data_IF_628751556898
#
_entry.id   IF_628751556898
#
_cell.length_a   1.000
_cell.length_b   1.000
_cell.length_c   1.000
_cell.angle_alpha   90.00
_cell.angle_beta   90.00
_cell.angle_gamma   90.00
#
_symmetry.space_group_name_H-M   'P 1'
#
loop_
_entity.id
_entity.type
_entity.pdbx_description
1 polymer ?
#
# COMPACT_ATOMS: atom_id res chain seq x y z
N UNK A 1 6.48 -18.69 13.82
CA UNK A 1 7.31 -18.77 13.32
C UNK A 1 7.66 -17.53 13.74
N UNK A 2 9.54 -17.48 13.48
CA UNK A 2 9.77 -16.02 14.20
C UNK A 2 10.02 -15.23 13.23
N UNK A 3 9.62 -13.98 12.88
CA UNK A 3 9.43 -13.12 11.92
C UNK A 3 11.12 -12.69 12.16
N UNK A 4 11.79 -12.34 10.68
CA UNK A 4 12.92 -12.09 10.74
C UNK A 4 13.28 -10.94 11.46
N UNK A 5 14.50 -10.89 11.50
CA UNK A 5 15.78 -9.43 11.53
C UNK A 5 16.04 -8.66 10.30
N UNK A 6 15.90 -7.83 10.04
CA UNK A 6 16.01 -6.93 8.68
C UNK A 6 17.80 -6.31 9.04
N UNK A 7 18.58 -6.39 8.48
CA UNK A 7 19.71 -6.00 8.06
C UNK A 7 19.86 -4.82 6.99
N UNK A 8 19.61 -3.57 6.93
CA UNK A 8 19.92 -2.77 5.53
C UNK A 8 21.20 -2.45 5.48
N UNK A 9 22.42 -2.71 4.53
CA UNK A 9 23.54 -2.07 4.17
C UNK A 9 23.34 -0.71 3.57
N UNK A 10 23.54 0.45 3.76
CA UNK A 10 22.93 1.02 2.76
C UNK A 10 23.93 2.93 2.81
N UNK A 11 24.25 3.56 1.80
CA UNK A 11 24.63 4.78 1.97
C UNK A 11 24.98 5.47 0.48
N UNK A 12 24.56 6.41 0.01
CA UNK A 12 24.65 7.43 -1.25
C UNK A 12 25.96 7.93 -1.59
N UNK A 13 27.06 6.69 -1.39
CA UNK A 13 28.49 6.54 -1.73
C UNK A 13 28.98 5.59 -2.48
N UNK A 14 29.56 5.57 -3.10
CA UNK A 14 30.07 4.58 -4.38
C UNK A 14 31.02 4.00 -3.40
N UNK A 15 31.68 3.22 -3.35
CA UNK A 15 32.89 2.02 -3.08
C UNK A 15 33.16 2.48 -1.36
N UNK A 16 32.42 2.71 -0.53
CA UNK A 16 32.33 2.80 1.23
C UNK A 16 32.85 1.14 1.52
N UNK A 17 32.28 0.27 0.85
CA UNK A 17 32.61 -1.35 1.04
C UNK A 17 31.26 -1.72 1.63
N UNK A 18 29.79 -1.27 1.23
CA UNK A 18 28.52 -2.15 1.50
C UNK A 18 28.33 -3.29 0.85
N UNK A 19 28.54 -3.98 -0.18
CA UNK A 19 28.56 -5.34 -0.37
C UNK A 19 29.79 -6.25 -0.32
N UNK A 20 30.74 -5.50 0.38
CA UNK A 20 31.89 -6.41 0.95
C UNK A 20 31.59 -6.19 2.51
N UNK A 21 30.98 -5.37 3.12
CA UNK A 21 30.33 -5.55 4.10
C UNK A 21 29.30 -6.11 4.65
N UNK A 22 28.20 -6.21 3.53
CA UNK A 22 26.77 -7.08 3.71
C UNK A 22 27.53 -9.09 4.00
N UNK A 23 27.96 -9.58 2.12
CA UNK A 23 28.54 -10.59 2.12
C UNK A 23 28.88 -11.22 3.24
N UNK A 24 30.40 -10.42 4.04
CA UNK A 24 30.91 -10.81 5.47
C UNK A 24 30.00 -10.92 6.36
N UNK A 25 29.15 -10.09 6.36
CA UNK A 25 28.57 -10.11 7.92
C UNK A 25 27.18 -10.92 7.72
N UNK A 26 27.32 -11.73 6.65
CA UNK A 26 26.19 -13.16 6.27
C UNK A 26 27.20 -13.98 6.66
N UNK A 27 28.52 -14.27 6.67
CA UNK A 27 29.17 -15.42 6.64
C UNK A 27 29.36 -15.26 8.22
N UNK A 28 30.03 -14.01 8.92
CA UNK A 28 30.25 -14.53 10.26
C UNK A 28 29.14 -14.39 10.84
N UNK A 29 28.28 -14.42 10.44
CA UNK A 29 26.47 -14.70 10.93
C UNK A 29 26.82 -15.90 11.38
N UNK A 30 26.87 -16.51 10.32
CA UNK A 30 26.87 -17.90 10.08
C UNK A 30 27.95 -18.83 10.60
N UNK A 31 29.07 -18.36 10.43
CA UNK A 31 30.45 -18.68 11.70
C UNK A 31 29.76 -18.78 13.09
N UNK A 32 29.17 -17.62 13.31
CA UNK A 32 28.89 -17.21 14.53
C UNK A 32 27.90 -18.47 15.64
N UNK A 33 26.73 -18.53 14.76
CA UNK A 33 25.90 -19.73 15.14
C UNK A 33 25.40 -20.38 13.73
N UNK A 34 25.89 -21.50 13.38
CA UNK A 34 25.77 -22.51 12.29
C UNK A 34 24.10 -22.77 12.54
N UNK A 35 23.00 -23.30 13.02
CA UNK A 35 21.88 -22.82 12.57
C UNK A 35 20.84 -21.73 12.36
N UNK A 36 21.66 -20.75 12.33
CA UNK A 36 21.11 -19.24 12.38
C UNK A 36 20.84 -19.34 10.81
N UNK A 37 19.39 -19.18 10.64
CA UNK A 37 19.11 -18.70 9.16
C UNK A 37 19.87 -17.52 8.43
N UNK A 38 20.75 -17.29 7.42
CA UNK A 38 21.23 -15.74 7.30
C UNK A 38 20.46 -15.54 6.00
N UNK A 39 19.76 -14.91 5.21
CA UNK A 39 19.16 -14.98 3.84
C UNK A 39 20.06 -13.43 3.45
N UNK A 40 20.90 -13.20 2.26
CA UNK A 40 21.05 -12.41 1.81
C UNK A 40 20.74 -11.79 0.17
N UNK A 41 20.44 -10.48 -0.27
CA UNK A 41 19.95 -10.34 -1.61
C UNK A 41 20.55 -8.74 -1.34
N UNK A 42 20.85 -8.73 -2.93
CA UNK A 42 21.56 -6.94 -3.08
C UNK A 42 20.41 -6.97 -4.18
N UNK A 43 20.05 -4.94 -3.95
CA UNK A 43 19.31 -4.68 -5.40
C UNK A 43 20.51 -3.99 -6.20
N UNK A 44 21.68 -4.24 -6.08
CA UNK A 44 22.68 -3.44 -6.83
C UNK A 44 22.78 -4.48 -8.16
N UNK A 45 23.50 -4.12 -9.39
CA UNK A 45 23.64 -4.86 -10.92
C UNK A 45 24.43 -5.46 -10.63
N UNK A 46 25.56 -5.34 -9.37
CA UNK A 46 27.03 -5.67 -9.64
C UNK A 46 26.99 -7.78 -9.79
N UNK A 47 26.22 -8.16 -9.51
CA UNK A 47 26.23 -9.56 -9.26
C UNK A 47 27.01 -9.98 -8.24
N UNK A 48 27.71 -9.35 -6.85
CA UNK A 48 28.74 -9.66 -6.20
C UNK A 48 28.17 -11.03 -5.40
N UNK A 49 26.94 -10.54 -4.84
CA UNK A 49 26.02 -11.81 -4.15
C UNK A 49 26.00 -13.10 -4.84
N UNK A 50 25.65 -12.80 -6.19
CA UNK A 50 25.50 -14.20 -6.71
C UNK A 50 27.05 -15.07 -7.03
N UNK A 51 28.42 -13.80 -7.94
CA UNK A 51 29.82 -14.35 -7.59
C UNK A 51 30.23 -15.20 -6.34
N UNK A 52 29.82 -14.99 -5.43
CA UNK A 52 30.26 -15.00 -3.81
C UNK A 52 28.87 -16.13 -3.28
N UNK A 53 28.08 -16.70 -3.84
CA UNK A 53 27.31 -17.71 -3.38
C UNK A 53 26.76 -18.43 -3.52
N UNK A 54 26.75 -18.42 -5.40
CA UNK A 54 25.63 -19.16 -6.22
C UNK A 54 27.11 -20.47 -6.14
N UNK A 55 26.19 -21.93 -5.95
CA UNK A 55 26.88 -23.27 -6.12
C UNK A 55 26.35 -23.63 -7.92
N UNK A 56 27.33 -23.93 -8.50
CA UNK A 56 27.04 -24.17 -9.83
C UNK A 56 26.81 -23.33 -10.62
N UNK A 57 26.14 -23.57 -12.17
CA UNK A 57 25.61 -22.70 -13.12
C UNK A 57 24.07 -22.47 -13.19
N UNK A 58 23.44 -23.32 -12.45
CA UNK A 58 22.13 -22.88 -12.74
C UNK A 58 21.12 -21.71 -11.65
N UNK A 59 20.38 -21.25 -12.64
CA UNK A 59 19.51 -20.82 -11.43
C UNK A 59 18.29 -21.64 -11.04
N UNK A 60 17.81 -21.64 -9.74
CA UNK A 60 17.19 -22.40 -9.14
C UNK A 60 15.81 -21.97 -9.11
N UNK A 61 15.77 -20.49 -8.97
CA UNK A 61 14.42 -19.26 -8.30
C UNK A 61 14.21 -18.59 -9.34
N UNK A 62 13.66 -17.54 -9.12
CA UNK A 62 13.36 -16.34 -9.18
C UNK A 62 14.48 -15.28 -8.65
N UNK A 63 13.83 -13.79 -9.26
CA UNK A 63 15.12 -13.05 -8.63
C UNK A 63 14.58 -12.32 -7.68
N UNK A 64 15.61 -11.13 -7.13
CA UNK A 64 14.93 -9.88 -6.27
C UNK A 64 13.70 -9.00 -6.81
N UNK A 65 13.46 -8.97 -8.03
CA UNK A 65 12.16 -8.21 -8.95
C UNK A 65 10.84 -9.66 -7.81
N UNK A 66 10.98 -10.42 -7.99
CA UNK A 66 9.85 -11.56 -7.38
C UNK A 66 9.96 -10.98 -5.99
N UNK A 67 10.35 -10.44 -5.03
CA UNK A 67 10.21 -9.48 -3.97
C UNK A 67 9.42 -8.26 -4.25
N UNK A 68 8.81 -7.89 -5.14
CA UNK A 68 8.49 -6.54 -6.04
C UNK A 68 7.08 -7.15 -6.49
N UNK A 69 6.75 -8.15 -6.91
CA UNK A 69 5.83 -8.66 -7.52
C UNK A 69 4.98 -9.84 -6.63
N UNK A 70 5.59 -9.30 -5.65
CA UNK A 70 4.30 -10.61 -4.74
C UNK A 70 4.61 -11.78 -4.66
N UNK A 71 5.81 -12.67 -5.19
CA UNK A 71 6.26 -13.73 -4.69
C UNK A 71 6.60 -14.26 -3.32
N UNK A 72 6.84 -15.52 -2.99
CA UNK A 72 6.90 -15.45 -1.78
C UNK A 72 8.22 -15.87 -1.41
N UNK A 73 8.88 -15.22 -0.33
CA UNK A 73 10.07 -15.25 -0.74
C UNK A 73 10.98 -16.03 -0.30
N UNK A 74 10.75 -17.20 0.22
CA UNK A 74 10.99 -18.37 0.34
C UNK A 74 11.17 -19.11 -1.30
N UNK A 75 10.74 -19.17 -2.00
CA UNK A 75 10.65 -19.63 -3.37
C UNK A 75 11.72 -18.59 -4.30
N UNK A 76 11.89 -17.77 -3.41
CA UNK A 76 13.15 -17.08 -3.95
C UNK A 76 14.38 -17.58 -3.77
N UNK A 77 14.66 -17.95 -2.38
CA UNK A 77 16.10 -18.51 -1.62
C UNK A 77 16.07 -19.23 -2.45
N UNK A 78 17.72 -19.58 -2.64
CA UNK A 78 18.49 -20.57 -2.94
C UNK A 78 19.62 -20.69 -1.48
N UNK A 79 20.00 -21.97 -1.35
CA UNK A 79 21.15 -22.37 -0.55
C UNK A 79 22.52 -21.91 -1.44
N UNK A 80 23.44 -21.24 -0.78
CA UNK A 80 24.57 -20.79 -1.43
C UNK A 80 25.54 -21.43 -0.43
N UNK A 81 27.00 -21.04 -1.02
CA UNK A 81 28.58 -21.26 -0.67
C UNK A 81 28.39 -20.58 1.09
N UNK A 82 29.27 -21.19 2.09
CA UNK A 82 29.00 -21.23 3.34
C UNK A 82 27.81 -21.65 4.44
N UNK A 83 26.72 -21.80 3.48
CA UNK A 83 25.22 -22.16 4.62
C UNK A 83 24.37 -21.01 4.86
N UNK A 84 24.95 -19.56 3.70
CA UNK A 84 24.10 -18.67 3.87
C UNK A 84 22.95 -18.86 2.61
N UNK A 85 21.65 -18.28 2.83
CA UNK A 85 20.80 -18.51 1.79
C UNK A 85 21.19 -16.85 1.11
N UNK A 86 20.89 -16.82 -0.24
CA UNK A 86 20.58 -15.53 -1.05
C UNK A 86 19.30 -15.90 -1.91
N UNK A 87 19.09 -14.67 -2.27
CA UNK A 87 17.92 -14.39 -3.57
C UNK A 87 18.76 -13.74 -4.39
N UNK A 88 18.56 -14.21 -5.92
CA UNK A 88 19.48 -13.79 -6.92
C UNK A 88 19.70 -12.47 -7.62
N UNK A 89 20.43 -11.89 -7.93
CA UNK A 89 20.42 -10.40 -8.43
C UNK A 89 19.60 -10.41 -9.71
N UNK A 90 18.98 -9.26 -9.86
CA UNK A 90 18.69 -9.24 -11.33
C UNK A 90 19.22 -7.74 -12.31
N UNK A 91 19.30 -8.45 -13.79
CA UNK A 91 19.66 -7.29 -14.73
C UNK A 91 18.42 -6.70 -14.71
N UNK A 92 17.49 -6.96 -14.74
CA UNK A 92 15.89 -5.92 -15.09
C UNK A 92 15.43 -5.47 -13.43
N UNK A 93 15.98 -5.51 -12.94
CA UNK A 93 15.45 -5.04 -11.59
C UNK A 93 15.29 -3.49 -11.54
N UNK A 94 15.57 -2.72 -12.55
CA UNK A 94 15.39 -1.03 -13.29
C UNK A 94 13.56 -1.13 -13.74
N UNK A 95 13.45 -1.92 -14.50
CA UNK A 95 12.04 -2.26 -15.04
C UNK A 95 10.86 -1.83 -14.01
N UNK A 96 11.10 -2.43 -12.61
CA UNK A 96 9.96 -1.79 -11.92
C UNK A 96 9.65 -0.43 -11.50
N UNK A 97 11.19 0.26 -11.36
CA UNK A 97 11.17 1.42 -11.24
C UNK A 97 9.98 2.67 -11.21
N UNK A 98 9.30 2.21 -12.28
CA UNK A 98 8.28 3.03 -12.59
C UNK A 98 6.95 2.34 -11.89
N UNK A 99 6.74 1.68 -11.49
CA UNK A 99 5.31 0.77 -11.12
C UNK A 99 5.49 0.99 -9.52
N UNK A 100 6.75 1.35 -8.85
CA UNK A 100 6.65 0.93 -7.18
C UNK A 100 6.89 2.95 -7.12
N UNK A 101 5.92 2.99 -6.32
CA UNK A 101 5.89 4.82 -5.64
C UNK A 101 6.07 4.47 -3.97
N UNK A 102 5.11 3.23 -3.72
CA UNK A 102 5.08 2.88 -2.56
C UNK A 102 6.39 2.12 -1.46
N UNK A 103 7.00 3.24 -0.67
CA UNK A 103 8.57 2.72 0.12
C UNK A 103 8.05 1.29 1.26
N UNK A 104 6.45 0.93 1.61
CA UNK A 104 6.40 -0.15 2.68
C UNK A 104 5.95 -1.53 1.71
N UNK A 105 5.74 -1.55 0.86
CA UNK A 105 5.82 -2.87 -0.50
C UNK A 105 6.41 -3.74 -0.06
N UNK A 106 8.12 -4.10 -0.12
CA UNK A 106 8.45 -4.57 -0.10
C UNK A 106 8.75 -5.39 1.74
N UNK A 107 8.35 -4.61 2.61
CA UNK A 107 7.99 -4.74 3.92
C UNK A 107 6.83 -5.37 4.46
N UNK A 108 5.93 -5.03 4.10
CA UNK A 108 4.52 -6.02 3.51
C UNK A 108 4.55 -7.24 2.90
N UNK A 109 5.71 -7.70 1.40
CA UNK A 109 5.94 -9.04 1.07
C UNK A 109 6.81 -9.51 1.95
N UNK A 110 7.59 -9.00 2.80
CA UNK A 110 8.50 -9.91 3.31
C UNK A 110 7.73 -10.31 4.66
N UNK A 111 7.24 -9.71 5.47
CA UNK A 111 5.88 -9.88 6.72
C UNK A 111 5.24 -11.05 6.59
N UNK A 112 4.76 -11.41 4.72
CA UNK A 112 4.21 -12.33 4.48
C UNK A 112 4.83 -13.69 3.96
N UNK A 113 6.30 -13.36 3.85
CA UNK A 113 6.75 -14.14 3.48
C UNK A 113 7.37 -15.52 3.95
N UNK A 114 7.39 -15.57 5.37
CA UNK A 114 7.73 -16.61 6.27
C UNK A 114 9.15 -17.16 6.09
N UNK A 115 9.80 -16.23 5.68
CA UNK A 115 11.55 -16.00 6.35
C UNK A 115 11.65 -15.41 7.35
N UNK A 116 12.73 -16.55 8.22
CA UNK A 116 13.22 -16.34 9.39
C UNK A 116 14.81 -16.01 9.58
N UNK A 117 15.53 -15.86 11.02
CA UNK A 117 16.91 -15.56 10.86
C UNK A 117 17.07 -14.03 10.62
N UNK A 118 18.25 -13.70 10.25
CA UNK A 118 18.51 -12.19 9.44
C UNK A 118 18.69 -12.30 8.05
N UNK A 119 17.70 -11.01 8.05
CA UNK A 119 18.11 -11.51 6.39
C UNK A 119 18.69 -10.22 6.02
N UNK A 120 19.75 -9.94 5.25
CA UNK A 120 20.50 -9.01 4.93
C UNK A 120 20.22 -8.17 3.28
N UNK A 121 20.39 -6.62 3.65
CA UNK A 121 20.09 -6.52 1.77
C UNK A 121 21.19 -5.25 2.32
N UNK A 122 21.82 -5.67 1.08
CA UNK A 122 22.67 -4.74 -0.02
C UNK A 122 22.17 -3.82 -0.72
N UNK A 123 22.06 -2.41 -0.80
CA UNK A 123 21.72 -1.55 -1.45
C UNK A 123 22.76 -0.89 -2.43
N UNK A 124 22.01 -0.11 -3.81
CA UNK A 124 22.73 0.68 -4.74
C UNK A 124 23.27 1.91 -4.12
N UNK A 125 24.38 2.81 -4.98
CA UNK A 125 24.75 3.90 -4.32
C UNK A 125 24.06 4.85 -4.09
N UNK A 126 22.67 4.89 -4.82
CA UNK A 126 21.37 5.96 -4.50
C UNK A 126 20.57 5.66 -3.50
N UNK A 127 19.57 6.98 -2.92
CA UNK A 127 18.34 6.48 -2.42
C UNK A 127 17.24 6.48 -3.56
N UNK A 128 17.16 5.69 -3.86
CA UNK A 128 15.80 5.42 -5.06
C UNK A 128 14.95 4.52 -4.53
N UNK A 129 13.71 4.28 -5.16
CA UNK A 129 12.67 3.64 -4.55
C UNK A 129 12.91 1.73 -3.97
N UNK A 130 13.87 1.24 -4.75
CA UNK A 130 14.55 -0.18 -4.39
C UNK A 130 15.13 0.04 -2.73
N UNK A 131 15.79 1.01 -3.01
CA UNK A 131 16.78 1.76 -1.09
C UNK A 131 15.81 2.13 -0.40
N UNK A 132 14.45 3.05 -0.62
CA UNK A 132 13.55 3.06 -0.02
C UNK A 132 12.92 2.12 0.40
N UNK A 133 12.56 1.37 0.13
CA UNK A 133 12.02 -0.20 0.79
C UNK A 133 12.83 -1.07 1.16
N UNK A 134 13.98 -0.94 1.22
CA UNK A 134 14.96 -1.52 1.88
C UNK A 134 14.80 -0.49 3.53
N UNK A 135 15.25 0.42 3.29
CA UNK A 135 15.28 1.17 4.60
C UNK A 135 14.10 1.30 5.76
N UNK A 136 12.93 1.14 4.89
CA UNK A 136 11.54 1.21 5.18
C UNK A 136 11.35 -1.20 6.64
N UNK A 137 11.55 -1.40 5.47
CA UNK A 137 11.87 -2.93 6.21
C UNK A 137 12.25 -2.63 7.18
N UNK A 138 13.58 -2.31 7.37
CA UNK A 138 14.93 -1.97 8.49
C UNK A 138 14.64 -2.10 10.06
N UNK A 139 15.22 -3.16 10.42
CA UNK A 139 15.37 -2.93 12.05
C UNK A 139 16.58 -2.54 12.08
N UNK A 140 17.48 -2.39 11.67
CA UNK A 140 18.78 -2.01 11.59
C UNK A 140 19.14 -1.69 10.15
N UNK A 141 19.66 -0.08 10.23
CA UNK A 141 20.34 0.13 9.29
C UNK A 141 21.97 0.29 9.48
N UNK A 142 23.09 -0.23 8.99
CA UNK A 142 24.46 0.24 8.67
C UNK A 142 25.01 1.08 7.93
N UNK A 143 25.24 2.44 8.27
CA UNK A 143 25.45 3.14 6.68
C UNK A 143 27.19 3.60 7.51
N UNK A 144 27.81 2.87 6.07
CA UNK A 144 29.10 3.01 5.87
C UNK A 144 29.67 3.75 5.48
N UNK A 145 30.68 4.93 6.29
CA UNK A 145 31.25 5.89 5.46
C UNK A 145 32.49 6.11 5.49
N UNK A 146 33.66 6.66 4.68
CA UNK A 146 35.14 6.60 4.96
C UNK A 146 35.42 7.95 4.84
N UNK A 147 34.73 9.01 4.63
CA UNK A 147 35.10 10.27 4.42
C UNK A 147 34.12 11.55 5.01
N UNK A 148 34.22 12.31 4.89
CA UNK A 148 33.47 13.53 5.58
C UNK A 148 32.43 13.33 4.68
N UNK A 149 32.72 13.69 3.00
CA UNK A 149 31.27 14.01 2.27
C UNK A 149 30.26 12.51 2.18
N UNK A 150 30.94 11.12 2.15
CA UNK A 150 29.83 10.17 2.83
C UNK A 150 29.12 10.38 3.91
N UNK A 151 29.81 10.76 5.00
CA UNK A 151 29.06 11.17 6.24
C UNK A 151 28.00 12.15 6.07
N UNK A 152 28.01 13.03 5.30
CA UNK A 152 27.59 14.22 5.16
C UNK A 152 26.09 13.34 4.17
N UNK A 153 26.49 12.86 3.30
CA UNK A 153 25.00 12.28 2.71
C UNK A 153 24.40 11.17 3.46
N UNK A 154 24.69 11.02 4.83
CA UNK A 154 23.58 10.43 5.78
C UNK A 154 22.67 10.86 6.07
N UNK A 155 22.71 12.52 6.09
CA UNK A 155 21.61 13.18 6.35
C UNK A 155 20.62 12.52 5.06
N UNK A 156 20.33 12.25 4.28
CA UNK A 156 18.71 12.03 3.34
C UNK A 156 18.77 10.86 3.92
N UNK A 157 18.96 9.58 4.40
CA UNK A 157 18.55 8.62 5.06
C UNK A 157 17.84 8.98 6.18
N UNK A 158 18.33 9.64 7.06
CA UNK A 158 18.11 10.26 8.43
C UNK A 158 16.43 10.88 7.84
N UNK A 159 16.94 11.62 6.72
CA UNK A 159 15.55 12.80 6.28
C UNK A 159 14.77 11.75 5.40
N UNK A 160 14.37 10.63 5.07
CA UNK A 160 13.51 9.51 4.62
C UNK A 160 13.03 8.80 5.97
N UNK A 161 13.84 8.68 6.77
CA UNK A 161 12.94 7.77 8.03
C UNK A 161 12.50 9.25 9.36
N UNK A 162 12.87 10.66 8.62
CA UNK A 162 11.53 11.48 9.49
C UNK A 162 10.52 11.54 8.46
N UNK A 163 10.56 11.75 7.12
CA UNK A 163 9.26 11.76 6.17
C UNK A 163 8.35 10.46 6.61
N UNK A 164 9.00 9.25 6.59
CA UNK A 164 8.28 8.27 6.88
C UNK A 164 7.95 7.52 8.39
N UNK A 165 7.92 8.52 9.57
CA UNK A 165 7.91 8.78 10.77
C UNK A 165 8.68 7.41 11.90
N UNK A 166 9.44 7.21 10.88
CA UNK A 166 10.37 5.86 11.46
C UNK A 166 11.46 6.19 12.07
N UNK A 167 11.56 4.98 13.48
CA UNK A 167 12.54 5.68 14.66
C UNK A 167 14.09 5.72 13.84
N UNK A 168 14.88 6.81 14.03
CA UNK A 168 16.17 6.95 13.73
C UNK A 168 17.35 5.56 14.63
N UNK A 169 16.81 5.37 16.26
CA UNK A 169 17.42 4.28 16.80
C UNK A 169 17.59 3.04 15.61
N UNK A 170 17.18 2.72 14.27
CA UNK A 170 17.45 1.55 13.51
C UNK A 170 18.88 1.93 12.82
N UNK A 171 19.20 3.48 12.58
CA UNK A 171 20.17 3.52 11.72
C UNK A 171 21.26 3.92 12.76
N UNK A 172 23.08 3.28 12.25
CA UNK A 172 24.39 3.07 13.09
C UNK A 172 24.63 3.44 11.83
N UNK A 173 26.26 4.38 12.14
CA UNK A 173 26.85 4.88 11.30
C UNK A 173 28.00 3.71 11.34
N UNK A 174 29.03 3.67 10.39
CA UNK A 174 29.92 2.53 10.36
C UNK A 174 31.36 2.83 9.41
N UNK A 175 32.37 3.60 10.12
CA UNK A 175 33.44 4.18 9.39
C UNK A 175 33.82 2.57 9.07
N UNK A 176 34.55 2.98 7.89
CA UNK A 176 35.00 1.82 6.97
C UNK A 176 35.98 2.42 6.40
N UNK A 177 36.83 1.42 5.15
CA UNK A 177 38.02 2.12 5.09
C UNK A 177 38.82 2.75 5.26
N UNK A 178 39.21 3.17 6.63
CA UNK A 178 39.77 3.44 7.72
C UNK A 178 41.67 3.38 7.03
N UNK A 179 42.11 4.13 7.07
CA UNK A 179 43.36 4.13 7.05
C UNK A 179 44.26 4.38 8.69
N UNK A 180 44.29 2.78 8.87
CA UNK A 180 44.75 3.36 10.39
C UNK A 180 46.53 3.62 10.11
N UNK A 181 47.30 3.90 9.74
CA UNK A 181 48.52 4.48 9.18
C UNK A 181 48.38 6.12 9.77
N UNK A 182 47.28 6.30 9.49
CA UNK A 182 47.62 7.86 9.48
C UNK A 182 46.81 8.51 10.71
N UNK A 183 47.95 9.30 11.33
CA UNK A 183 47.61 9.84 12.35
C UNK A 183 47.43 11.71 12.17
N UNK A 184 47.25 12.18 13.29
CA UNK A 184 46.49 13.68 13.15
C UNK A 184 47.33 14.13 14.83
N UNK A 185 47.57 15.63 14.50
CA UNK A 185 48.20 16.40 15.86
C UNK A 185 46.28 17.05 15.92
N UNK A 186 46.66 16.63 17.50
CA UNK A 186 44.92 17.54 18.26
C UNK A 186 44.09 16.52 18.87
N UNK A 187 42.47 16.43 18.73
CA UNK A 187 42.56 15.77 20.02
C UNK A 187 41.93 14.60 19.17
N UNK A 188 41.80 14.25 18.00
CA UNK A 188 41.10 13.44 17.21
C UNK A 188 42.09 12.80 16.66
N UNK A 189 43.38 11.82 16.81
CA UNK A 189 44.51 11.08 16.85
C UNK A 189 44.08 10.31 15.17
N UNK A 190 42.96 10.01 15.38
CA UNK A 190 43.24 9.17 13.80
C UNK A 190 41.81 9.36 12.90
N UNK A 191 41.67 8.85 11.79
CA UNK A 191 40.08 9.04 10.82
C UNK A 191 39.13 8.83 11.59
N UNK A 192 39.22 7.24 12.04
CA UNK A 192 38.15 6.57 12.43
C UNK A 192 36.96 7.73 13.80
N UNK A 193 38.45 8.32 15.31
CA UNK A 193 38.02 9.31 15.78
C UNK A 193 37.46 10.38 15.24
N UNK A 194 38.20 10.87 14.31
CA UNK A 194 37.58 12.30 13.56
C UNK A 194 36.21 11.90 13.17
N UNK A 195 36.02 10.86 12.47
CA UNK A 195 34.70 10.07 11.72
C UNK A 195 33.85 9.93 12.92
N UNK A 196 33.96 9.64 14.09
CA UNK A 196 32.77 9.26 15.03
C UNK A 196 32.70 10.18 15.68
N UNK A 197 33.51 11.51 15.31
CA UNK A 197 33.24 12.96 16.25
C UNK A 197 32.31 13.73 15.41
N UNK A 198 32.63 13.69 14.40
CA UNK A 198 31.86 14.13 13.43
C UNK A 198 30.14 13.45 13.31
N UNK A 199 30.25 12.49 13.31
CA UNK A 199 28.78 11.65 13.37
C UNK A 199 27.82 12.34 14.66
N UNK A 200 29.32 12.25 15.68
CA UNK A 200 28.24 12.54 17.19
C UNK A 200 27.83 13.96 17.11
N UNK A 201 28.64 14.56 16.83
CA UNK A 201 28.36 16.22 16.22
C UNK A 201 27.02 16.46 15.49
N UNK A 202 26.42 15.22 14.66
CA UNK A 202 25.45 15.31 13.49
C UNK A 202 24.15 14.71 14.57
N UNK A 203 23.96 14.10 15.76
CA UNK A 203 23.27 13.45 16.03
C UNK A 203 23.30 11.92 15.32
N UNK A 204 24.04 11.87 15.22
CA UNK A 204 24.00 10.19 14.25
C UNK A 204 24.87 9.09 15.62
N UNK A 205 24.03 8.21 15.56
CA UNK A 205 24.86 7.33 16.22
C UNK A 205 25.64 6.58 15.83
N UNK A 206 27.24 5.96 16.71
CA UNK A 206 27.70 5.13 15.17
C UNK A 206 27.32 3.62 16.13
N UNK A 207 27.76 2.69 15.10
CA UNK A 207 28.60 1.13 15.97
C UNK A 207 30.05 1.71 16.57
N UNK A 208 29.95 0.24 17.28
CA UNK A 208 31.58 0.25 17.86
C UNK A 208 32.02 -0.25 17.25
N UNK A 209 33.50 0.04 17.40
CA UNK A 209 34.69 -0.18 16.31
C UNK A 209 34.52 0.52 14.59
N UNK A 210 35.34 -0.09 13.68
CA UNK A 210 35.50 0.39 12.05
C UNK A 210 36.22 -0.58 11.70
N UNK A 211 36.12 -0.87 10.38
CA UNK A 211 36.81 -1.14 9.04
C UNK A 211 38.00 -0.70 8.43
N UNK A 212 38.66 -1.22 8.66
CA UNK A 212 40.15 -0.69 8.39
C UNK A 212 40.21 -1.09 6.63
N UNK A 213 41.35 0.26 6.13
CA UNK A 213 41.23 -0.17 5.01
C UNK A 213 42.67 -1.34 4.50
N UNK A 214 42.03 -2.06 3.72
CA UNK A 214 43.33 -3.48 3.56
C UNK A 214 43.02 -3.68 2.00
N UNK A 215 44.09 -3.56 1.70
CA UNK A 215 44.72 -3.96 0.46
C UNK A 215 44.80 -5.43 0.08
N UNK A 216 44.89 -6.26 1.05
CA UNK A 216 44.28 -7.71 0.85
C UNK A 216 43.22 -7.50 0.59
N UNK A 217 42.24 -7.23 1.66
CA UNK A 217 40.64 -7.68 1.05
C UNK A 217 39.98 -6.81 -0.40
N UNK A 218 40.86 -5.93 -0.46
CA UNK A 218 39.76 -4.75 -1.68
C UNK A 218 40.99 -6.40 -3.34
N UNK A 219 41.69 -7.01 -2.99
CA UNK A 219 42.41 -7.74 -3.73
C UNK A 219 41.56 -8.99 -3.62
N UNK A 220 40.37 -9.29 -2.95
CA UNK A 220 40.11 -10.66 -3.24
C UNK A 220 38.25 -10.70 -3.54
N UNK A 221 38.30 -9.60 -4.55
CA UNK A 221 36.88 -10.14 -5.84
C UNK A 221 38.08 -10.13 -7.11
N UNK A 222 39.25 -10.03 -7.11
CA UNK A 222 40.11 -9.95 -8.46
C UNK A 222 40.86 -11.36 -8.49
N UNK A 223 40.22 -12.30 -9.48
CA UNK A 223 41.15 -13.88 -9.43
C UNK A 223 40.95 -14.04 -10.98
N UNK A 224 41.34 -15.10 -11.26
CA UNK A 224 40.89 -15.61 -12.82
C UNK A 224 39.47 -16.55 -12.50
N UNK A 225 39.06 -17.24 -11.82
CA UNK A 225 38.08 -17.78 -11.51
C UNK A 225 36.53 -16.72 -11.47
N UNK A 226 36.65 -15.45 -11.27
CA UNK A 226 35.89 -14.48 -11.16
C UNK A 226 35.01 -14.27 -10.03
N UNK A 227 35.67 -15.46 -9.21
CA UNK A 227 35.01 -15.61 -7.65
C UNK A 227 35.34 -14.41 -6.57
N UNK A 228 34.37 -14.69 -5.93
CA UNK A 228 34.62 -13.51 -4.84
C UNK A 228 35.17 -14.33 -3.19
N UNK A 229 36.00 -13.98 -2.57
CA UNK A 229 36.70 -14.76 -1.49
C UNK A 229 36.16 -14.27 -0.25
N UNK A 230 35.57 -14.62 0.59
CA UNK A 230 35.72 -14.21 1.87
C UNK A 230 36.80 -14.22 2.78
N UNK A 231 36.76 -12.55 3.61
CA UNK A 231 37.99 -12.50 4.34
C UNK A 231 37.89 -13.62 5.76
N UNK A 232 36.67 -14.44 6.31
CA UNK A 232 36.94 -15.26 6.88
C UNK A 232 38.07 -16.42 7.05
N UNK A 233 37.97 -16.57 5.17
CA UNK A 233 39.09 -18.14 5.00
C UNK A 233 40.33 -17.17 4.10
N UNK A 234 40.52 -15.78 3.88
CA UNK A 234 40.81 -15.48 3.01
C UNK A 234 42.03 -14.54 3.12
N UNK A 235 41.16 -13.43 4.11
CA UNK A 235 41.49 -12.52 4.95
C UNK A 235 41.91 -12.77 6.21
N UNK A 236 42.28 -13.44 7.10
CA UNK A 236 42.47 -13.68 8.35
C UNK A 236 43.82 -13.36 9.10
N UNK A 237 44.33 -12.96 8.48
CA UNK A 237 45.96 -12.66 9.05
C UNK A 237 45.55 -10.31 8.98
N UNK A 238 44.40 -9.92 8.57
CA UNK A 238 44.38 -8.82 8.08
C UNK A 238 43.29 -7.66 9.69
N UNK A 239 43.30 -6.94 10.03
CA UNK A 239 42.72 -6.21 11.11
C UNK A 239 41.01 -6.62 10.81
N UNK A 240 41.01 -6.68 9.53
CA UNK A 240 39.36 -6.55 9.12
C UNK A 240 38.90 -7.81 9.28
N UNK A 241 40.01 -8.91 9.29
CA UNK A 241 39.25 -10.13 9.75
C UNK A 241 38.02 -9.75 11.61
N UNK A 242 39.24 -9.59 12.20
CA UNK A 242 38.21 -9.61 13.90
C UNK A 242 37.36 -8.30 13.23
N UNK A 243 37.47 -7.17 13.16
CA UNK A 243 36.75 -6.15 13.02
C UNK A 243 35.43 -6.81 12.33
N UNK A 244 35.09 -7.43 11.26
CA UNK A 244 34.02 -7.96 10.61
C UNK A 244 33.19 -8.97 11.82
N UNK A 245 33.98 -10.16 12.63
CA UNK A 245 33.70 -10.69 13.54
C UNK A 245 33.05 -9.68 14.76
N UNK A 246 33.83 -8.70 15.43
CA UNK A 246 33.24 -7.91 16.19
C UNK A 246 31.56 -6.94 15.69
N UNK A 247 31.55 -7.02 14.48
CA UNK A 247 30.31 -6.04 13.95
C UNK A 247 29.46 -7.66 13.72
N UNK A 248 29.62 -8.37 12.98
CA UNK A 248 28.58 -9.53 12.76
C UNK A 248 28.53 -9.48 14.71
N UNK A 249 28.92 -9.96 15.67
CA UNK A 249 28.76 -9.67 17.53
C UNK A 249 27.62 -8.91 17.67
N UNK A 250 27.81 -7.46 17.28
CA UNK A 250 27.19 -6.55 17.68
C UNK A 250 25.90 -7.31 17.13
N UNK A 251 25.81 -7.47 15.57
CA UNK A 251 24.42 -7.38 15.05
C UNK A 251 23.82 -8.64 15.52
N UNK A 252 23.93 -9.65 16.03
CA UNK A 252 23.69 -10.95 16.58
C UNK A 252 23.15 -10.70 17.63
N UNK A 253 24.05 -9.76 18.81
CA UNK A 253 23.17 -9.24 19.92
C UNK A 253 22.04 -8.53 19.66
N UNK A 254 22.29 -6.98 18.90
CA UNK A 254 21.00 -6.50 18.77
C UNK A 254 19.58 -7.38 18.17
N UNK A 255 19.91 -8.44 17.49
CA UNK A 255 18.70 -9.58 17.24
C UNK A 255 17.78 -10.56 18.46
N UNK A 256 18.74 -10.46 18.95
CA UNK A 256 18.76 -11.06 20.86
C UNK A 256 17.40 -10.19 21.52
N UNK A 257 18.22 -9.31 21.88
CA UNK A 257 17.46 -8.03 22.85
C UNK A 257 16.79 -7.21 22.02
N UNK A 258 16.30 -6.77 20.70
CA UNK A 258 15.26 -6.69 20.15
C UNK A 258 13.71 -7.53 20.29
N UNK A 259 13.09 -6.71 21.78
CA UNK A 259 11.10 -7.05 21.53
C UNK A 259 10.92 -7.28 20.29
N UNK A 260 10.74 -5.94 19.45
CA UNK A 260 9.21 -6.00 18.63
C UNK A 260 10.22 -5.43 17.33
N UNK A 261 10.24 -6.42 15.84
CA UNK A 261 10.65 -6.22 14.87
C UNK A 261 9.59 -5.81 13.82
N UNK A 262 10.50 -5.00 13.10
CA UNK A 262 9.92 -3.83 12.04
C UNK A 262 9.08 -4.75 11.34
N UNK A 263 8.99 -6.02 11.05
CA UNK A 263 7.97 -6.45 9.95
C UNK A 263 6.48 -6.93 11.06
N UNK A 264 6.46 -7.08 12.53
CA UNK A 264 5.67 -7.51 13.12
C UNK A 264 4.75 -6.34 13.00
N UNK A 265 5.71 -4.91 13.30
CA UNK A 265 4.85 -3.51 13.13
C UNK A 265 3.58 -3.56 11.93
N UNK A 266 4.29 -3.79 10.70
CA UNK A 266 3.73 -4.00 9.70
C UNK A 266 2.79 -4.74 9.63
N UNK A 267 2.85 -5.71 10.10
CA UNK A 267 2.12 -7.17 10.39
C UNK A 267 0.65 -6.60 11.01
N UNK A 268 0.58 -5.80 12.39
CA UNK A 268 -0.15 -5.12 13.09
C UNK A 268 -0.76 -4.03 12.13
N UNK A 269 0.18 -3.23 11.67
CA UNK A 269 -0.77 -1.91 10.75
C UNK A 269 -1.77 -2.51 9.38
N UNK A 270 -1.09 -3.67 8.95
CA UNK A 270 -2.08 -4.17 7.89
C UNK A 270 -3.51 -4.67 8.79
N UNK A 271 -3.21 -5.51 9.55
CA UNK A 271 -4.91 -6.39 10.70
C UNK A 271 -5.63 -5.08 10.55
N UNK A 272 -4.72 -4.22 11.32
CA UNK A 272 -5.88 -2.95 11.69
C UNK A 272 -6.09 -2.46 10.59
N UNK A 273 -5.74 -1.86 9.73
CA UNK A 273 -5.91 -1.45 8.18
C UNK A 273 -7.07 -2.12 7.71
N UNK A 274 -7.35 -3.59 7.77
CA UNK A 274 -8.11 -4.66 7.06
C UNK A 274 -9.30 -4.36 8.31
N UNK A 275 -9.07 -4.63 9.82
CA UNK A 275 -10.36 -4.48 10.43
C UNK A 275 -11.02 -3.57 10.23
N UNK A 276 -10.33 -2.25 10.18
CA UNK A 276 -11.01 -1.22 9.92
C UNK A 276 -11.77 -0.91 8.79
N UNK A 277 -11.54 -1.25 7.43
CA UNK A 277 -12.17 -1.75 6.03
C UNK A 277 -13.16 -2.06 6.17
N UNK A 278 -13.12 -3.68 7.03
CA UNK A 278 -14.19 -4.42 7.25
C UNK A 278 -15.13 -3.96 8.14
N UNK A 279 -14.88 -3.09 9.13
CA UNK A 279 -15.52 -2.59 10.32
C UNK A 279 -16.62 -1.42 9.67
N UNK A 280 -15.82 -0.39 8.63
CA UNK A 280 -16.74 0.50 7.93
C UNK A 280 -17.67 -0.38 6.85
N UNK A 281 -16.95 -1.25 6.00
CA UNK A 281 -17.93 -1.91 5.35
C UNK A 281 -19.45 -2.63 5.89
N UNK A 282 -18.85 -3.35 6.95
CA UNK A 282 -20.31 -3.42 8.14
C UNK A 282 -21.21 -2.47 7.93
N UNK A 283 -20.44 -1.29 8.66
CA UNK A 283 -21.15 -0.06 9.30
C UNK A 283 -22.55 0.14 8.27
N UNK A 284 -21.61 0.21 6.71
CA UNK A 284 -22.43 0.74 5.92
C UNK A 284 -23.54 -0.50 5.66
N UNK A 285 -23.19 -1.67 5.46
CA UNK A 285 -23.84 -2.91 5.02
C UNK A 285 -25.37 -2.67 6.31
N UNK A 286 -24.96 -2.21 7.62
CA UNK A 286 -25.79 -2.52 8.51
C UNK A 286 -26.64 -1.53 8.21
N UNK A 287 -26.31 -0.36 8.06
CA UNK A 287 -27.13 1.01 7.65
C UNK A 287 -27.97 1.19 6.50
N UNK A 288 -28.46 -0.23 5.98
CA UNK A 288 -29.13 0.04 4.63
C UNK A 288 -30.14 -0.40 4.80
N UNK A 289 -31.50 -0.03 3.87
CA UNK A 289 -33.16 -0.38 4.25
C UNK A 289 -32.72 -1.96 3.82
N UNK A 290 -33.78 -2.71 4.29
CA UNK A 290 -33.34 -4.10 4.11
C UNK A 290 -34.22 -4.39 2.38
N UNK A 291 -35.02 -4.01 2.09
CA UNK A 291 -36.03 -3.87 0.89
C UNK A 291 -35.68 -2.46 -0.17
N UNK A 292 -36.57 -2.77 -1.02
CA UNK A 292 -36.53 -2.05 -2.30
C UNK A 292 -36.95 -0.93 -2.54
N UNK A 293 -35.90 0.14 -1.96
CA UNK A 293 -36.66 1.66 -1.52
C UNK A 293 -37.93 1.89 -2.80
N UNK A 294 -37.87 1.14 -3.68
CA UNK A 294 -39.25 1.24 -4.69
C UNK A 294 -40.56 0.48 -4.50
N UNK A 295 -39.94 -0.78 -4.32
CA UNK A 295 -41.07 -1.72 -3.96
C UNK A 295 -41.67 -2.18 -3.09
N UNK A 296 -40.34 -1.91 -1.89
CA UNK A 296 -39.88 -2.96 -0.36
C UNK A 296 -40.10 -4.24 -0.45
N UNK A 297 -39.83 -4.87 -1.69
CA UNK A 297 -39.36 -6.53 -1.67
C UNK A 297 -38.12 -6.66 -0.84
N UNK A 298 -37.91 -7.84 -0.20
CA UNK A 298 -36.65 -7.69 0.42
C UNK A 298 -35.48 -8.15 -0.50
N UNK A 299 -34.22 -6.84 -0.39
CA UNK A 299 -32.90 -7.06 -1.31
C UNK A 299 -31.75 -7.11 -0.68
N UNK A 300 -32.11 -6.83 0.88
CA UNK A 300 -30.67 -7.16 1.58
C UNK A 300 -30.93 -8.52 2.32
N UNK A 301 -30.08 -9.08 2.70
CA UNK A 301 -30.25 -10.55 2.95
C UNK A 301 -28.91 -10.88 4.07
N UNK A 302 -29.12 -11.39 4.70
CA UNK A 302 -27.55 -11.89 6.14
C UNK A 302 -26.04 -12.05 5.25
N UNK A 303 -26.65 -12.56 3.94
CA UNK A 303 -25.53 -13.49 3.56
C UNK A 303 -25.41 -12.41 2.36
N UNK A 304 -26.28 -12.17 1.54
CA UNK A 304 -26.00 -11.45 0.08
C UNK A 304 -26.83 -10.19 -0.36
N UNK A 305 -26.80 -9.55 -1.53
CA UNK A 305 -27.81 -8.20 -1.82
C UNK A 305 -28.53 -9.38 -2.87
N UNK A 306 -29.58 -9.34 -3.35
CA UNK A 306 -30.46 -10.27 -4.37
C UNK A 306 -31.09 -8.87 -4.71
N UNK A 307 -31.41 -9.01 -6.71
CA UNK A 307 -31.81 -8.14 -7.11
C UNK A 307 -32.01 -6.75 -7.41
N UNK A 308 -30.53 -6.43 -6.55
CA UNK A 308 -30.52 -4.70 -6.71
C UNK A 308 -30.06 -4.28 -8.12
N UNK A 309 -30.56 -3.45 -8.53
CA UNK A 309 -30.46 -2.84 -9.85
C UNK A 309 -29.60 -1.46 -9.77
N UNK A 310 -29.70 -0.84 -8.50
CA UNK A 310 -29.48 0.58 -7.96
C UNK A 310 -29.19 0.77 -6.88
N UNK A 311 -28.19 1.35 -6.55
CA UNK A 311 -28.08 2.02 -4.81
C UNK A 311 -28.46 3.34 -5.39
N UNK A 312 -28.97 3.37 -3.85
CA UNK A 312 -29.64 5.25 -3.91
C UNK A 312 -29.19 5.13 -2.28
N UNK A 313 -28.79 7.01 -1.79
CA UNK A 313 -28.47 7.28 -1.02
C UNK A 313 -29.10 8.89 -0.51
N UNK A 314 -29.59 8.99 0.38
CA UNK A 314 -30.03 10.78 0.87
C UNK A 314 -28.62 11.61 1.31
N UNK A 315 -28.96 12.65 0.73
CA UNK A 315 -28.31 13.31 1.27
C UNK A 315 -28.10 14.56 2.86
N UNK A 316 -28.58 13.72 3.72
CA UNK A 316 -28.51 14.16 4.80
C UNK A 316 -28.66 12.45 5.68
N UNK A 317 -27.56 11.52 5.14
CA UNK A 317 -27.39 10.36 5.59
C UNK A 317 -28.16 9.75 6.02
N UNK A 318 -29.66 9.71 6.00
CA UNK A 318 -30.64 8.54 7.19
C UNK A 318 -31.00 7.96 6.45
N UNK A 319 -30.55 7.95 4.67
CA UNK A 319 -31.43 6.49 3.94
C UNK A 319 -30.49 5.91 2.62
N UNK A 320 -29.75 4.60 2.97
CA UNK A 320 -29.59 4.42 1.84
C UNK A 320 -29.71 2.85 1.32
N UNK A 321 -29.98 2.50 0.58
CA UNK A 321 -30.57 1.58 0.32
C UNK A 321 -30.60 0.99 -1.27
N UNK A 322 -31.34 -0.36 -1.65
CA UNK A 322 -31.47 -0.72 -3.03
C UNK A 322 -32.32 -0.44 -3.66
N UNK A 323 -32.66 -0.23 -5.41
CA UNK A 323 -33.93 -0.47 -5.38
C UNK A 323 -33.73 -1.37 -6.73
N UNK A 324 -34.71 -2.38 -7.53
CA UNK A 324 -35.16 -3.00 -8.50
C UNK A 324 -34.82 -2.61 -9.83
N UNK A 325 -34.00 -2.96 -10.84
CA UNK A 325 -34.05 -2.10 -11.89
C UNK A 325 -35.16 -1.87 -12.65
N UNK A 326 -36.41 -2.90 -12.67
CA UNK A 326 -37.41 -2.99 -12.72
C UNK A 326 -38.63 -1.48 -12.38
N UNK A 327 -38.01 -1.79 -11.02
CA UNK A 327 -38.48 -0.42 -9.80
C UNK A 327 -38.64 0.62 -10.76
N UNK A 328 -37.04 1.11 -10.95
CA UNK A 328 -36.25 2.31 -10.96
C UNK A 328 -36.31 2.64 -12.38
N UNK A 329 -36.33 1.81 -13.48
CA UNK A 329 -36.75 2.32 -15.22
C UNK A 329 -38.42 2.54 -15.23
N UNK A 330 -38.96 1.80 -14.73
CA UNK A 330 -40.46 1.80 -14.71
C UNK A 330 -41.37 2.98 -14.53
N UNK A 331 -40.41 3.63 -13.06
CA UNK A 331 -40.88 5.06 -12.45
C UNK A 331 -40.28 5.78 -13.11
N UNK A 332 -39.16 5.86 -13.99
CA UNK A 332 -38.33 6.70 -14.56
C UNK A 332 -38.84 7.13 -16.20
N UNK A 333 -39.50 5.94 -16.76
CA UNK A 333 -40.29 5.62 -17.96
C UNK A 333 -41.87 6.05 -17.46
N UNK A 334 -42.53 5.94 -16.38
CA UNK A 334 -43.78 6.64 -16.42
C UNK A 334 -43.58 8.16 -16.39
N UNK A 335 -42.76 8.76 -15.64
CA UNK A 335 -43.41 9.58 -14.39
C UNK A 335 -42.18 11.02 -15.36
N UNK A 336 -41.24 10.73 -15.82
CA UNK A 336 -39.87 11.48 -16.41
C UNK A 336 -40.14 11.44 -18.06
N UNK A 337 -40.46 10.24 -18.65
CA UNK A 337 -40.15 10.42 -20.35
C UNK A 337 -41.42 9.90 -20.60
N UNK A 338 -42.72 10.20 -19.94
CA UNK A 338 -44.10 10.42 -20.65
C UNK A 338 -44.73 9.41 -20.97
N UNK A 339 -44.08 7.95 -21.31
CA UNK A 339 -44.61 6.81 -21.84
C UNK A 339 -46.00 6.54 -21.34
N UNK A 340 -46.75 6.53 -22.49
CA UNK A 340 -47.99 6.44 -22.56
C UNK A 340 -48.97 4.42 -22.35
N UNK A 341 -47.05 3.61 -22.56
CA UNK A 341 -47.08 2.38 -22.38
C UNK A 341 -46.34 1.68 -21.40
N UNK A 342 -46.76 0.78 -20.79
CA UNK A 342 -45.75 0.12 -19.74
C UNK A 342 -44.47 -0.21 -21.05
N UNK A 343 -43.25 0.20 -20.48
CA UNK A 343 -42.30 -0.44 -21.22
C UNK A 343 -41.54 -1.26 -20.48
N UNK A 344 -41.37 -2.60 -21.20
CA UNK A 344 -41.08 -4.25 -20.56
C UNK A 344 -39.91 -3.85 -20.88
N UNK A 345 -38.70 -5.32 -20.08
CA UNK A 345 -37.46 -5.49 -20.48
C UNK A 345 -37.05 -6.35 -21.38
N UNK A 346 -36.42 -5.56 -22.19
CA UNK A 346 -36.46 -6.21 -23.89
C UNK A 346 -37.17 -5.04 -24.83
N UNK A 347 -37.55 -4.40 -24.08
CA UNK A 347 -38.01 -2.96 -25.36
C UNK A 347 -36.36 -2.04 -25.72
N UNK A 348 -36.34 -1.95 -26.98
CA UNK A 348 -34.84 -1.17 -27.77
C UNK A 348 -34.70 -0.24 -26.58
N UNK A 349 -35.65 1.06 -26.21
CA UNK A 349 -35.88 2.20 -24.96
C UNK A 349 -35.30 1.79 -23.80
N UNK A 350 -35.72 0.55 -23.52
CA UNK A 350 -35.31 0.15 -22.41
C UNK A 350 -34.01 -0.31 -22.20
N UNK A 351 -33.47 -0.74 -22.99
CA UNK A 351 -31.91 -0.89 -23.23
C UNK A 351 -31.05 -0.02 -23.61
N UNK A 352 -31.19 1.27 -24.26
CA UNK A 352 -30.43 2.34 -23.91
C UNK A 352 -30.32 3.19 -23.07
N UNK A 353 -31.79 3.20 -22.33
CA UNK A 353 -31.93 3.64 -20.99
C UNK A 353 -31.04 2.92 -19.70
N UNK A 354 -30.84 1.70 -20.03
CA UNK A 354 -29.77 0.92 -19.35
C UNK A 354 -28.82 0.87 -19.25
N UNK A 355 -27.95 1.38 -20.89
CA UNK A 355 -26.50 1.56 -21.15
C UNK A 355 -26.44 2.91 -20.97
N UNK A 356 -27.33 3.57 -21.00
CA UNK A 356 -27.29 5.25 -20.75
C UNK A 356 -27.01 5.45 -19.24
N UNK A 357 -27.31 4.21 -18.48
CA UNK A 357 -27.64 4.98 -17.00
C UNK A 357 -26.26 4.10 -16.11
N UNK A 358 -25.54 3.44 -17.04
CA UNK A 358 -23.91 2.82 -16.48
C UNK A 358 -23.25 3.82 -16.51
N UNK A 359 -23.32 5.12 -17.00
CA UNK A 359 -22.33 6.42 -17.14
C UNK A 359 -22.75 7.94 -16.21
N UNK A 360 -23.99 7.06 -15.40
CA UNK A 360 -25.30 8.32 -15.02
C UNK A 360 -25.25 8.46 -13.61
N UNK A 361 -24.99 9.07 -12.51
CA UNK A 361 -25.97 9.28 -11.66
C UNK A 361 -27.41 10.06 -11.88
N UNK A 362 -28.25 9.47 -10.75
CA UNK A 362 -29.90 10.24 -10.61
C UNK A 362 -29.88 10.85 -9.84
N UNK A 363 -30.45 12.24 -9.70
CA UNK A 363 -30.87 12.67 -8.58
C UNK A 363 -32.70 13.01 -8.46
N UNK A 364 -33.14 12.50 -7.49
CA UNK A 364 -34.32 12.86 -7.29
C UNK A 364 -34.60 14.28 -6.46
N UNK A 365 -35.07 15.57 -5.95
CA UNK A 365 -35.27 16.73 -4.95
C UNK A 365 -36.48 16.97 -5.52
N UNK A 366 -36.70 18.10 -3.80
CA UNK A 366 -37.88 19.12 -4.25
C UNK A 366 -37.79 19.73 -5.20
N UNK A 367 -38.20 19.98 -6.35
CA UNK A 367 -38.43 21.06 -6.83
C UNK A 367 -37.74 22.87 -6.63
N UNK A 368 -37.13 23.51 -6.86
CA UNK A 368 -36.29 25.04 -6.43
C UNK A 368 -37.50 25.82 -6.30
N UNK A 369 -37.23 26.43 -5.28
CA UNK A 369 -39.07 27.38 -4.95
C UNK A 369 -40.03 27.03 -4.78
N UNK A 370 -40.40 25.68 -4.75
CA UNK A 370 -41.49 25.45 -4.54
C UNK A 370 -41.94 25.11 -2.90
N UNK A 371 -41.44 25.05 -1.96
CA UNK A 371 -41.35 24.77 -0.81
C UNK A 371 -43.46 24.87 0.28
N UNK A 372 -43.34 26.59 -0.59
CA UNK A 372 -44.91 27.15 -0.60
C UNK A 372 -46.43 26.53 -1.28
N UNK A 373 -45.83 25.70 -2.32
CA UNK A 373 -46.75 25.63 -3.16
C UNK A 373 -48.05 24.15 -2.70
N UNK A 374 -49.20 24.53 -2.77
CA UNK A 374 -50.50 23.12 -2.81
C UNK A 374 -49.75 21.95 -3.17
N UNK A 375 -49.19 22.18 -4.28
CA UNK A 375 -49.19 21.22 -4.54
C UNK A 375 -47.55 20.67 -4.72
N UNK A 376 -46.99 19.46 -3.51
CA UNK A 376 -45.58 19.38 -4.01
C UNK A 376 -45.03 19.11 -5.38
N UNK A 377 -43.68 19.56 -5.57
CA UNK A 377 -43.29 19.45 -7.28
C UNK A 377 -41.95 18.58 -6.22
N UNK A 378 -41.59 17.67 -7.72
CA UNK A 378 -40.63 16.64 -7.51
C UNK A 378 -39.56 17.17 -8.99
N UNK A 379 -37.94 17.53 -8.57
CA UNK A 379 -37.29 17.52 -9.78
C UNK A 379 -36.08 16.33 -10.29
N UNK A 380 -36.21 15.39 -11.16
CA UNK A 380 -35.73 14.69 -11.33
C UNK A 380 -34.23 14.82 -12.12
N UNK A 381 -33.11 15.15 -11.94
CA UNK A 381 -31.87 15.54 -12.71
C UNK A 381 -31.39 14.68 -13.15
N UNK A 382 -30.36 14.39 -13.90
CA UNK A 382 -29.11 13.44 -14.62
C UNK A 382 -27.66 14.30 -14.31
N UNK A 383 -26.83 13.44 -13.75
CA UNK A 383 -25.31 13.99 -13.91
C UNK A 383 -24.65 13.18 -14.70
N UNK A 384 -23.49 13.25 -15.44
CA UNK A 384 -22.66 12.37 -15.28
C UNK A 384 -21.93 11.91 -13.97
N UNK A 385 -20.67 11.33 -14.60
CA UNK A 385 -19.38 10.73 -13.87
C UNK A 385 -18.38 11.91 -13.49
N UNK A 386 -18.37 12.81 -14.13
CA UNK A 386 -17.94 13.98 -13.19
C UNK A 386 -18.87 14.52 -12.12
N UNK A 387 -20.29 14.60 -11.95
CA UNK A 387 -20.98 15.05 -11.82
C UNK A 387 -21.74 16.76 -12.37
N UNK A 388 -21.16 16.63 -13.62
CA UNK A 388 -22.09 18.06 -14.17
C UNK A 388 -23.45 17.25 -14.62
N UNK A 389 -24.39 18.40 -14.74
CA UNK A 389 -26.03 18.37 -15.17
C UNK A 389 -26.11 17.82 -16.68
N UNK A 390 -26.86 16.95 -16.94
CA UNK A 390 -26.75 16.61 -18.24
C UNK A 390 -28.12 16.78 -18.81
N UNK A 391 -29.38 16.85 -17.97
CA UNK A 391 -30.35 16.80 -18.26
C UNK A 391 -31.31 17.08 -16.99
N UNK A 392 -32.49 17.69 -16.56
CA UNK A 392 -33.58 17.40 -15.73
C UNK A 392 -34.84 17.70 -15.98
N UNK A 393 -35.92 16.91 -15.37
CA UNK A 393 -37.31 17.19 -15.55
C UNK A 393 -38.36 17.47 -14.21
N UNK A 394 -39.00 18.36 -14.27
CA UNK A 394 -39.81 18.73 -12.91
C UNK A 394 -41.16 18.04 -13.46
N UNK A 395 -41.80 17.22 -12.13
CA UNK A 395 -42.96 17.29 -12.44
C UNK A 395 -44.11 17.60 -10.59
N UNK A 396 -45.29 17.61 -11.77
CA UNK A 396 -46.54 17.54 -10.27
C UNK A 396 -46.43 16.16 -9.39
N UNK A 397 -46.41 15.98 -8.09
CA UNK A 397 -46.37 14.89 -7.18
C UNK A 397 -47.27 14.43 -6.88
N UNK A 398 -47.95 13.43 -6.84
CA UNK A 398 -49.18 12.68 -7.00
C UNK A 398 -49.40 11.56 -5.89
N UNK A 399 -50.15 11.55 -4.93
CA UNK A 399 -50.24 10.19 -4.34
C UNK A 399 -50.88 9.31 -4.75
N UNK A 400 -51.90 9.69 -5.40
CA UNK A 400 -52.89 8.41 -6.17
C UNK A 400 -52.72 8.66 -7.37
N UNK A 401 -52.50 7.40 -8.25
CA UNK A 401 -52.80 7.13 -9.63
C UNK A 401 -54.41 6.72 -9.74
N UNK A 402 -55.08 7.61 -11.22
CA UNK A 402 -56.23 6.69 -11.28
C UNK A 402 -55.98 5.70 -12.55
N UNK A 403 -56.64 4.55 -12.10
CA UNK A 403 -56.62 3.48 -12.96
C UNK A 403 -58.02 2.74 -13.29
N UNK A 404 -58.04 1.82 -14.17
CA UNK A 404 -59.80 1.27 -14.42
C UNK A 404 -60.48 0.97 -14.17
N UNK A 405 -59.91 0.43 -12.42
CA UNK A 405 -60.88 -0.65 -11.55
C UNK A 405 -60.50 0.47 -9.82
N UNK A 406 -59.78 1.18 -9.91
CA UNK A 406 -59.83 1.76 -8.39
C UNK A 406 -58.79 3.06 -8.62
N UNK A 407 -58.28 3.83 -6.99
CA UNK A 407 -57.22 4.71 -7.06
C UNK A 407 -55.84 3.70 -6.64
N UNK A 408 -54.95 3.39 -6.95
CA UNK A 408 -53.69 2.98 -6.15
C UNK A 408 -52.36 4.09 -6.22
N UNK A 409 -51.77 3.47 -5.50
CA UNK A 409 -50.66 4.40 -4.54
C UNK A 409 -49.71 4.66 -6.04
N UNK A 410 -49.12 5.32 -6.12
CA UNK A 410 -48.48 6.34 -7.09
C UNK A 410 -46.45 5.54 -6.81
N UNK A 411 -46.00 4.69 -7.51
CA UNK A 411 -44.81 4.04 -7.43
C UNK A 411 -43.35 4.92 -6.64
N UNK A 412 -43.86 6.25 -7.60
CA UNK A 412 -42.49 7.46 -7.01
C UNK A 412 -43.41 7.92 -5.84
N UNK A 413 -44.51 8.28 -5.30
CA UNK A 413 -44.64 8.58 -3.96
C UNK A 413 -44.26 7.50 -2.90
N UNK A 414 -44.21 6.13 -3.33
CA UNK A 414 -43.59 5.48 -2.54
C UNK A 414 -42.18 5.54 -2.36
N UNK A 415 -41.86 5.54 -3.01
CA UNK A 415 -40.18 5.78 -3.14
C UNK A 415 -39.87 6.82 -2.23
N UNK A 416 -40.64 8.11 -2.52
CA UNK A 416 -40.41 9.32 -1.84
C UNK A 416 -40.66 9.17 -0.75
N UNK A 417 -41.97 8.35 0.07
CA UNK A 417 -42.18 8.10 1.22
C UNK A 417 -41.07 7.58 2.42
N UNK A 418 -40.46 6.50 1.50
CA UNK A 418 -39.15 5.69 1.90
C UNK A 418 -37.80 6.48 2.20
N UNK A 419 -38.00 7.81 1.22
CA UNK A 419 -36.70 8.29 1.39
C UNK A 419 -36.01 9.85 1.41
N UNK A 420 -37.44 10.69 1.23
CA UNK A 420 -37.21 12.47 0.74
C UNK A 420 -38.70 13.07 1.60
N UNK A 421 -39.63 12.48 1.80
CA UNK A 421 -40.63 12.97 2.69
C UNK A 421 -40.42 12.77 4.45
N UNK A 422 -40.76 13.83 4.92
CA UNK A 422 -40.49 13.82 6.49
C UNK A 422 -41.93 13.33 7.21
N UNK A 423 -42.29 13.54 8.04
CA UNK A 423 -43.17 12.93 9.27
C UNK A 423 -44.47 13.30 9.07
N UNK A 424 -44.37 14.63 8.25
CA UNK A 424 -45.89 16.26 7.78
C UNK A 424 -45.89 15.70 6.90
N UNK A 425 -45.15 14.60 5.75
CA UNK A 425 -46.07 13.90 4.88
C UNK A 425 -45.34 14.99 3.13
N UNK A 426 -43.98 15.71 3.33
CA UNK A 426 -43.67 16.75 2.70
C UNK A 426 -42.26 16.91 2.50
N UNK A 427 -42.09 16.77 1.24
CA UNK A 427 -40.83 16.80 0.80
C UNK A 427 -39.52 17.43 1.57
N UNK A 428 -38.33 17.33 2.17
CA UNK A 428 -37.16 17.70 2.90
C UNK A 428 -36.79 18.23 1.70
N UNK A 429 -35.59 19.31 2.42
CA UNK A 429 -34.37 19.98 1.64
C UNK A 429 -33.59 18.77 1.13
N UNK A 430 -33.20 17.58 1.40
CA UNK A 430 -32.46 16.63 1.07
C UNK A 430 -32.91 16.05 -0.85
N UNK A 431 -31.95 15.73 -0.77
CA UNK A 431 -31.91 14.94 -2.16
C UNK A 431 -31.30 13.23 -2.51
N UNK A 432 -31.94 12.46 -2.71
CA UNK A 432 -31.60 11.30 -3.58
C UNK A 432 -31.06 10.96 -4.88
N UNK A 433 -29.74 10.65 -4.20
CA UNK A 433 -28.46 10.12 -5.60
C UNK A 433 -29.35 8.69 -5.60
N UNK A 434 -28.50 8.19 -6.82
CA UNK A 434 -29.48 7.14 -7.45
C UNK A 434 -28.05 6.69 -8.57
N UNK A 435 -27.73 5.69 -8.31
CA UNK A 435 -26.48 4.65 -9.18
C UNK A 435 -26.65 3.76 -9.45
N UNK A 436 -26.33 3.20 -10.46
CA UNK A 436 -26.44 1.65 -11.47
C UNK A 436 -25.75 1.09 -10.44
N UNK A 437 -25.78 -0.34 -10.07
CA UNK A 437 -24.57 -0.97 -9.91
C UNK A 437 -24.91 -2.44 -10.11
N UNK A 438 -23.91 -3.28 -10.64
CA UNK A 438 -23.55 -4.13 -10.40
C UNK A 438 -24.36 -5.39 -10.30
N UNK A 439 -24.90 -6.33 -11.24
CA UNK A 439 -26.40 -7.20 -10.52
C UNK A 439 -25.70 -8.56 -9.75
N UNK A 440 -23.98 -8.90 -10.51
CA UNK A 440 -23.32 -9.57 -9.60
C UNK A 440 -22.67 -10.02 -8.34
N UNK A 441 -22.64 -8.35 -8.38
CA UNK A 441 -21.81 -8.04 -7.13
C UNK A 441 -22.51 -6.50 -6.65
N UNK A 442 -23.62 -5.97 -6.26
CA UNK A 442 -24.23 -5.15 -5.53
C UNK A 442 -23.61 -4.57 -4.68
N UNK A 443 -22.75 -5.19 -3.69
CA UNK A 443 -22.17 -4.75 -2.51
C UNK A 443 -20.76 -3.71 -3.13
N UNK A 444 -20.52 -4.01 -4.15
CA UNK A 444 -19.11 -3.76 -4.80
C UNK A 444 -18.96 -1.79 -4.52
N UNK A 445 -20.30 -1.19 -4.23
CA UNK A 445 -20.67 -0.20 -4.16
C UNK A 445 -20.54 0.52 -2.76
N UNK A 446 -20.11 -0.36 -1.94
CA UNK A 446 -20.17 -0.51 -0.49
C UNK A 446 -18.74 -0.62 -0.03
N UNK A 447 -17.84 -1.18 -0.91
CA UNK A 447 -16.12 -0.80 -0.73
C UNK A 447 -15.89 0.31 -0.87
N UNK A 448 -14.42 0.23 -0.05
CA UNK A 448 -14.19 1.92 0.31
C UNK A 448 -13.62 2.79 -0.82
N UNK A 449 -13.19 2.27 -1.73
CA UNK A 449 -13.24 3.26 -3.03
C UNK A 449 -13.95 3.49 -3.63
N UNK A 450 -15.15 2.83 -3.92
CA UNK A 450 -16.21 3.02 -4.63
C UNK A 450 -17.55 4.13 -3.63
N UNK A 451 -17.10 3.71 -2.05
CA UNK A 451 -18.18 4.43 -1.31
C UNK A 451 -17.70 6.04 -1.01
N UNK A 452 -16.24 6.44 -1.05
CA UNK A 452 -15.75 7.32 -1.10
C UNK A 452 -15.87 8.07 -2.10
N UNK A 453 -15.58 7.92 -3.78
CA UNK A 453 -16.03 8.54 -4.59
C UNK A 453 -17.44 8.68 -5.02
N UNK A 454 -18.48 7.72 -4.19
CA UNK A 454 -19.80 8.10 -4.02
C UNK A 454 -20.34 9.39 -3.08
N UNK A 455 -19.50 8.90 -1.98
CA UNK A 455 -20.20 10.15 -1.25
C UNK A 455 -19.26 11.98 -1.80
N UNK A 456 -17.62 11.69 -2.28
CA UNK A 456 -17.44 12.55 -3.09
C UNK A 456 -18.21 13.81 -3.72
N UNK A 457 -18.92 12.58 -4.78
CA UNK A 457 -19.82 13.12 -5.61
C UNK A 457 -21.09 13.54 -5.13
N UNK A 458 -21.52 12.67 -4.31
CA UNK A 458 -22.82 13.42 -3.18
C UNK A 458 -22.78 15.16 -2.73
N UNK A 459 -21.58 15.10 -2.50
CA UNK A 459 -21.20 16.58 -1.58
C UNK A 459 -20.52 17.44 -2.98
N UNK A 460 -20.60 16.98 -4.25
CA UNK A 460 -20.13 17.49 -4.90
C UNK A 460 -21.51 18.28 -5.87
N UNK A 461 -22.53 17.62 -6.30
CA UNK A 461 -23.69 17.58 -6.66
C UNK A 461 -24.69 18.85 -5.45
N UNK A 462 -24.38 18.43 -4.02
CA UNK A 462 -25.19 18.70 -3.10
C UNK A 462 -24.80 20.36 -3.11
N UNK A 463 -23.35 20.77 -3.29
CA UNK A 463 -23.53 22.42 -3.90
C UNK A 463 -24.17 23.14 -5.02
N UNK A 464 -23.58 21.88 -6.10
CA UNK A 464 -24.79 22.71 -7.37
C UNK A 464 -26.30 22.90 -6.78
N UNK A 465 -26.66 22.03 -6.41
CA UNK A 465 -28.24 22.24 -6.23
C UNK A 465 -28.62 23.29 -5.23
N UNK A 466 -27.70 23.34 -4.37
CA UNK A 466 -28.00 24.44 -3.11
C UNK A 466 -28.39 26.12 -3.59
#
# INVERSE_FOLDING_TARGET
>A
MSTPYIVTISSEKGGVGKTTLATNLAIYLKALHEDLPVTLFSFDNHFSVDRMFRIGKGRKGGDVRGLFQGVHAEELVETGEYGVQFIASSEHLNQLRRELEDPSLLARNLAASGLTGIVIIDTRPDLDVFTQNALYASDRVIVPVKDAPSLENCRHIYGFFDSQGLSRRALRVLPCLVDARIHYDGPFRDPYQLLKAYAINRGYRCMEGYIAKSSKVESLNTNPEGKIYPVLTHGRQTNVHVQLAHIARQVYLDTLEQERRRLDEVRLGQSREEEHRQSAFLERRTALDPGCLGCGRQLVHDERIEGAGYFAQSSDPQVAGYIEEECFAGLVFRHFYGARRTVEPGDPLWELFRESAQRSYFVLRRAPNTRNFYQQQVSFYRFDEEGLEVSHKTIELQEFERRLLGKERSELFSLLERTLLGADGKLTDAFLLIRKVSVDLPEEILFDEHYTRLTALLAKIGRQLR
#
